data_IF_169970539294
#
_entry.id   IF_169970539294
#
_cell.length_a   1.000
_cell.length_b   1.000
_cell.length_c   1.000
_cell.angle_alpha   90.00
_cell.angle_beta   90.00
_cell.angle_gamma   90.00
#
_symmetry.space_group_name_H-M   'P 1'
#
loop_
_entity.id
_entity.type
_entity.pdbx_description
1 polymer ?
#
# COMPACT_ATOMS: atom_id res chain seq x y z
N UNK A 1 -17.75 -2.51 -17.89
CA UNK A 1 -17.60 -1.46 -17.47
C UNK A 1 -18.41 -1.20 -16.18
N UNK A 2 -17.70 -0.71 -15.12
CA UNK A 2 -18.70 -0.84 -14.01
C UNK A 2 -19.55 0.70 -13.69
N UNK A 3 -20.45 0.83 -13.00
CA UNK A 3 -21.30 1.85 -12.74
C UNK A 3 -20.88 2.77 -11.61
N UNK A 4 -21.09 3.46 -11.68
CA UNK A 4 -20.94 4.60 -10.65
C UNK A 4 -20.95 3.81 -9.22
N UNK A 5 -22.10 3.24 -9.00
CA UNK A 5 -22.84 2.63 -7.85
C UNK A 5 -21.66 1.52 -7.50
N UNK A 6 -21.88 0.71 -8.12
CA UNK A 6 -20.42 -0.60 -8.51
C UNK A 6 -19.15 -0.16 -8.44
N UNK A 7 -18.67 1.05 -8.61
CA UNK A 7 -17.73 1.82 -8.26
C UNK A 7 -17.54 1.80 -6.88
N UNK A 8 -18.29 2.93 -6.64
CA UNK A 8 -18.35 3.42 -4.69
C UNK A 8 -18.69 2.70 -4.33
N UNK A 9 -19.19 1.55 -4.03
CA UNK A 9 -19.09 -0.17 -3.31
C UNK A 9 -18.06 -0.37 -3.10
N UNK A 10 -17.22 -0.54 -4.54
CA UNK A 10 -15.77 -1.55 -4.10
C UNK A 10 -14.75 0.08 -3.58
N UNK A 11 -14.72 1.24 -3.84
CA UNK A 11 -14.13 2.19 -2.61
C UNK A 11 -14.55 2.43 -1.67
N UNK A 12 -15.76 2.01 -1.09
CA UNK A 12 -16.42 1.94 0.37
C UNK A 12 -15.94 0.84 1.21
N UNK A 13 -15.91 -0.40 0.56
CA UNK A 13 -15.43 -1.66 0.91
C UNK A 13 -13.64 -1.57 1.68
N UNK A 14 -13.14 -0.28 1.48
CA UNK A 14 -11.36 -0.11 2.23
C UNK A 14 -11.67 0.47 3.41
N UNK A 15 -11.89 0.19 4.49
CA UNK A 15 -12.03 1.14 5.96
C UNK A 15 -10.87 1.74 6.12
N UNK A 16 -9.45 1.76 5.45
CA UNK A 16 -8.88 2.99 5.44
C UNK A 16 -9.21 4.40 4.67
N UNK A 17 -10.31 4.10 4.01
CA UNK A 17 -10.24 5.40 2.97
C UNK A 17 -11.68 6.28 3.54
N UNK A 18 -11.93 7.21 3.76
CA UNK A 18 -12.13 8.75 3.74
C UNK A 18 -12.84 9.05 3.09
N UNK A 19 -14.35 9.03 2.45
CA UNK A 19 -15.04 9.60 1.51
C UNK A 19 -15.25 10.84 1.27
N UNK A 20 -15.23 11.79 0.75
CA UNK A 20 -15.23 12.88 0.69
C UNK A 20 -16.02 13.31 -0.65
N UNK A 21 -17.71 13.89 -0.04
CA UNK A 21 -18.27 13.95 -1.24
C UNK A 21 -18.21 15.88 -1.55
N UNK A 22 -17.80 15.98 -2.88
CA UNK A 22 -17.62 17.26 -3.83
C UNK A 22 -18.36 17.12 -4.60
N UNK A 23 -18.75 18.97 -5.24
CA UNK A 23 -19.56 19.24 -6.44
C UNK A 23 -19.64 18.64 -7.46
N UNK A 24 -21.36 18.85 -7.75
CA UNK A 24 -21.25 17.84 -9.26
C UNK A 24 -21.83 16.36 -8.93
N UNK A 25 -22.08 16.33 -7.17
CA UNK A 25 -22.34 14.71 -7.18
C UNK A 25 -20.95 14.10 -7.35
N UNK A 26 -19.97 14.31 -7.29
CA UNK A 26 -18.83 13.50 -7.58
C UNK A 26 -18.27 13.12 -5.90
N UNK A 27 -17.74 12.12 -5.74
CA UNK A 27 -16.87 11.65 -4.39
C UNK A 27 -15.27 11.36 -5.21
N UNK A 28 -15.14 11.81 -3.49
CA UNK A 28 -13.43 11.26 -3.55
C UNK A 28 -13.20 10.65 -2.44
N UNK A 29 -12.19 9.96 -2.28
CA UNK A 29 -11.85 9.06 -1.28
C UNK A 29 -10.15 9.35 -0.96
N UNK A 30 -9.93 9.60 0.54
CA UNK A 30 -8.40 10.14 1.36
C UNK A 30 -8.19 8.78 1.30
N UNK A 31 -6.87 8.14 1.56
CA UNK A 31 -6.16 8.07 2.75
C UNK A 31 -5.42 8.96 3.69
N UNK A 32 -6.07 9.13 4.78
CA UNK A 32 -5.29 9.67 5.85
C UNK A 32 -4.14 9.44 6.42
N UNK A 33 -4.11 8.56 6.46
CA UNK A 33 -2.67 7.88 7.00
C UNK A 33 -1.02 8.01 6.06
N UNK A 34 -1.56 8.14 5.06
CA UNK A 34 -0.73 8.60 3.88
C UNK A 34 0.79 9.47 4.50
N UNK A 35 2.04 8.65 4.26
CA UNK A 35 3.20 8.86 4.67
C UNK A 35 3.73 10.25 3.96
N UNK A 36 2.91 10.48 2.65
CA UNK A 36 3.20 11.74 1.70
C UNK A 36 2.50 12.36 2.25
N UNK A 37 2.24 14.25 1.59
CA UNK A 37 1.57 15.05 1.40
C UNK A 37 0.27 14.87 0.44
N UNK A 38 0.03 13.74 -0.42
CA UNK A 38 -0.60 13.01 -1.54
C UNK A 38 -1.59 12.16 -0.55
N UNK A 39 -3.27 12.59 -0.06
CA UNK A 39 -4.23 12.05 -0.10
C UNK A 39 -4.60 11.16 -0.41
N UNK A 40 -5.26 11.77 -1.63
CA UNK A 40 -6.32 11.35 -2.56
C UNK A 40 -6.29 9.52 -3.41
N UNK A 41 -6.73 8.57 -3.10
CA UNK A 41 -6.75 7.72 -3.64
C UNK A 41 -7.75 7.48 -4.79
N UNK A 42 -9.39 7.80 -4.62
CA UNK A 42 -9.88 7.77 -5.36
C UNK A 42 -10.20 9.20 -5.83
N UNK A 43 -9.88 9.56 -7.03
CA UNK A 43 -10.63 11.22 -7.05
C UNK A 43 -11.39 11.39 -8.09
N UNK A 44 -12.51 12.23 -7.85
CA UNK A 44 -13.65 12.87 -9.21
C UNK A 44 -14.09 11.82 -10.00
N UNK A 45 -14.74 10.56 -8.45
CA UNK A 45 -15.34 9.70 -9.36
C UNK A 45 -16.80 10.01 -9.14
N UNK A 46 -17.41 10.44 -11.02
CA UNK A 46 -18.63 11.32 -11.23
C UNK A 46 -19.22 9.84 -11.36
N UNK A 47 -20.64 10.29 -11.22
CA UNK A 47 -22.22 9.93 -11.27
C UNK A 47 -22.16 9.03 -13.27
N UNK A 48 -20.96 9.95 -13.96
CA UNK A 48 -20.90 9.01 -15.33
C UNK A 48 -20.58 7.65 -15.54
N UNK A 49 -19.79 6.84 -13.90
CA UNK A 49 -19.14 6.14 -14.39
C UNK A 49 -17.82 6.03 -14.30
N UNK A 50 -17.40 7.21 -14.83
CA UNK A 50 -15.93 7.31 -14.42
C UNK A 50 -15.39 7.94 -13.27
N UNK A 51 -13.77 8.00 -12.58
CA UNK A 51 -13.14 8.49 -12.27
C UNK A 51 -11.85 8.50 -12.03
N UNK A 52 -10.83 8.32 -11.18
CA UNK A 52 -9.18 8.36 -11.27
C UNK A 52 -8.97 8.11 -10.14
N UNK A 53 -7.90 6.91 -9.80
CA UNK A 53 -7.15 6.15 -9.14
C UNK A 53 -5.87 6.87 -8.89
N UNK A 54 -5.13 7.18 -7.53
CA UNK A 54 -3.75 7.81 -7.76
C UNK A 54 -2.79 6.34 -7.84
N UNK A 55 -1.83 6.30 -8.74
CA UNK A 55 -1.22 5.65 -9.41
C UNK A 55 0.45 6.04 -9.72
N UNK A 56 0.90 7.56 -9.16
CA UNK A 56 2.17 7.66 -9.49
C UNK A 56 3.58 6.89 -8.76
N UNK A 57 2.94 6.19 -7.91
CA UNK A 57 4.16 5.43 -7.58
C UNK A 57 4.21 3.91 -7.59
N UNK A 58 3.33 3.69 -8.82
CA UNK A 58 2.84 2.49 -9.43
C UNK A 58 3.41 2.10 -11.49
N UNK A 59 4.24 1.70 -10.85
CA UNK A 59 5.12 1.29 -12.65
C UNK A 59 4.47 0.89 -13.69
N UNK A 60 3.49 0.24 -13.37
CA UNK A 60 2.70 -1.06 -14.24
C UNK A 60 1.42 0.23 -14.67
N UNK A 61 1.39 1.41 -14.62
CA UNK A 61 -0.20 1.98 -14.70
C UNK A 61 0.34 3.44 -15.33
N UNK A 62 -0.50 3.47 -16.38
CA UNK A 62 0.07 4.93 -16.93
C UNK A 62 -0.74 5.81 -16.24
N UNK A 63 -0.19 7.21 -15.71
CA UNK A 63 -0.46 8.23 -14.93
C UNK A 63 -0.93 9.55 -15.88
N UNK A 64 -1.52 10.04 -15.78
CA UNK A 64 -1.95 11.65 -16.29
C UNK A 64 -0.56 12.65 -15.54
N UNK A 65 -0.64 14.07 -15.91
CA UNK A 65 0.17 14.95 -15.05
C UNK A 65 0.14 15.09 -13.48
N UNK A 66 -0.95 14.69 -12.92
CA UNK A 66 -1.58 14.82 -11.51
C UNK A 66 -0.80 13.32 -10.92
N UNK A 67 -0.39 12.41 -11.49
CA UNK A 67 -0.30 11.00 -11.05
C UNK A 67 -1.16 10.18 -11.00
N UNK A 68 -2.57 10.40 -11.79
CA UNK A 68 -3.94 10.06 -11.66
C UNK A 68 -4.28 9.10 -12.84
N UNK A 69 -4.41 7.83 -12.97
CA UNK A 69 -5.00 6.71 -13.78
C UNK A 69 -6.23 6.84 -13.77
N UNK A 70 -6.76 6.85 -15.24
CA UNK A 70 -8.21 6.99 -15.66
C UNK A 70 -8.72 5.42 -15.72
N UNK A 71 -9.97 5.23 -14.93
CA UNK A 71 -10.51 3.91 -14.25
C UNK A 71 -11.61 3.54 -14.82
N UNK A 72 -11.58 4.54 -16.18
CA UNK A 72 -13.07 4.57 -16.91
C UNK A 72 -13.25 3.16 -17.10
N UNK A 73 -13.02 2.28 -17.72
CA UNK A 73 -13.28 0.76 -18.53
C UNK A 73 -12.65 -0.02 -17.03
N UNK A 74 -12.42 0.10 -16.36
CA UNK A 74 -11.47 -0.89 -15.17
C UNK A 74 -12.80 -2.21 -14.88
N UNK A 75 -12.87 -3.44 -14.66
CA UNK A 75 -13.21 -4.67 -14.47
C UNK A 75 -13.12 -4.05 -12.55
N UNK A 76 -13.58 -4.76 -11.93
CA UNK A 76 -13.84 -4.91 -10.41
C UNK A 76 -12.77 -5.63 -10.24
N UNK A 77 -12.11 -6.06 -10.44
CA UNK A 77 -10.09 -6.64 -9.99
C UNK A 77 -9.27 -6.41 -10.14
N UNK A 78 -9.19 -4.97 -11.70
CA UNK A 78 -8.61 -3.96 -11.82
C UNK A 78 -8.76 -2.88 -10.76
N UNK A 79 -9.91 -2.55 -10.33
CA UNK A 79 -10.45 -1.46 -9.80
C UNK A 79 -10.16 -1.89 -8.36
N UNK A 80 -10.01 -3.12 -7.53
CA UNK A 80 -9.90 -3.01 -6.77
C UNK A 80 -8.77 -3.48 -6.67
N UNK A 81 -7.31 -3.73 -7.20
CA UNK A 81 -6.17 -3.74 -7.08
C UNK A 81 -5.41 -2.91 -7.14
N UNK A 82 -5.89 -1.73 -7.95
CA UNK A 82 -5.18 -0.31 -8.53
C UNK A 82 -5.18 0.51 -6.67
N UNK A 83 -6.65 0.38 -6.75
CA UNK A 83 -6.70 1.06 -5.16
C UNK A 83 -5.96 0.45 -4.13
N UNK A 84 -5.76 -0.70 -3.57
CA UNK A 84 -5.34 -1.50 -2.85
C UNK A 84 -3.36 -0.98 -2.96
N UNK A 85 -3.08 -1.23 -4.57
CA UNK A 85 -1.67 -0.66 -4.80
C UNK A 85 -1.52 0.64 -4.23
N UNK A 86 -2.71 0.92 -5.10
CA UNK A 86 -2.82 2.89 -4.08
C UNK A 86 -2.40 3.34 -2.77
N UNK A 87 -3.29 2.89 -1.96
CA UNK A 87 -3.24 2.71 -0.26
C UNK A 87 -1.79 2.12 -0.11
N UNK A 88 -1.60 1.13 -0.53
CA UNK A 88 0.35 0.68 0.00
C UNK A 88 1.11 1.47 -0.39
N UNK A 89 1.20 2.10 -1.40
CA UNK A 89 2.19 2.65 -2.16
C UNK A 89 2.09 4.08 -1.22
N UNK A 90 0.83 4.86 -0.71
CA UNK A 90 1.09 5.92 -0.14
C UNK A 90 1.06 5.34 1.55
N UNK A 91 1.44 4.18 2.05
CA UNK A 91 1.72 3.68 3.12
C UNK A 91 2.88 3.76 3.34
N UNK A 92 4.01 3.22 2.26
CA UNK A 92 5.24 3.23 2.26
C UNK A 92 6.23 4.41 2.10
N UNK A 93 7.63 4.40 2.41
CA UNK A 93 8.47 5.16 1.64
C UNK A 93 8.64 4.74 0.10
N UNK A 94 9.81 5.16 -0.57
CA UNK A 94 10.58 4.68 -1.16
C UNK A 94 11.43 3.85 -0.80
N UNK A 95 12.47 4.10 -0.11
CA UNK A 95 13.60 3.72 0.87
C UNK A 95 12.97 2.51 1.46
N UNK A 96 11.63 2.44 1.85
CA UNK A 96 10.74 0.90 2.59
C UNK A 96 10.88 0.40 1.41
N UNK A 97 10.16 0.50 0.46
CA UNK A 97 9.62 0.04 -0.36
C UNK A 97 10.71 -1.18 -1.11
N UNK A 98 11.99 -0.03 -1.35
CA UNK A 98 13.38 -0.84 -1.84
C UNK A 98 13.98 -2.00 -1.18
N UNK A 99 14.01 -1.94 -0.07
CA UNK A 99 14.05 -2.65 0.94
C UNK A 99 13.39 -4.24 1.08
N UNK A 100 12.04 -3.62 0.64
CA UNK A 100 11.42 -4.79 0.90
C UNK A 100 12.31 -6.02 -0.62
N UNK A 101 11.95 -5.12 -1.51
CA UNK A 101 12.16 -5.39 -3.01
C UNK A 101 13.37 -5.83 -2.88
N UNK A 102 14.63 -5.77 -2.47
CA UNK A 102 15.47 -6.40 -2.30
C UNK A 102 15.96 -7.70 -1.58
N UNK A 103 14.99 -7.84 -0.64
CA UNK A 103 15.10 -9.08 0.36
C UNK A 103 13.94 -9.51 0.57
N UNK A 104 13.17 -10.15 -0.17
CA UNK A 104 11.79 -11.15 -0.47
C UNK A 104 11.93 -12.13 0.51
N UNK A 105 12.87 -13.18 0.84
CA UNK A 105 13.28 -13.62 0.80
C UNK A 105 13.11 -13.88 2.33
N UNK A 106 13.19 -12.12 2.97
CA UNK A 106 13.69 -12.49 4.54
C UNK A 106 12.34 -11.59 5.18
N UNK A 107 11.24 -11.81 4.41
CA UNK A 107 10.08 -10.71 4.77
C UNK A 107 9.55 -11.66 6.13
N UNK A 108 9.56 -11.32 7.24
CA UNK A 108 8.40 -11.90 8.13
C UNK A 108 7.41 -10.93 8.57
N UNK A 109 5.90 -12.09 9.23
CA UNK A 109 4.90 -11.57 9.06
C UNK A 109 3.95 -12.60 10.98
N UNK A 110 3.68 -11.27 11.51
CA UNK A 110 3.21 -12.24 12.52
C UNK A 110 1.44 -12.07 12.58
N UNK A 111 0.55 -12.98 13.18
CA UNK A 111 -0.91 -13.06 13.43
C UNK A 111 -1.71 -11.96 13.28
N UNK A 112 -1.11 -11.00 13.82
CA UNK A 112 -1.65 -9.14 13.69
C UNK A 112 -1.58 -8.62 12.39
N UNK A 113 -0.78 -8.81 11.61
CA UNK A 113 -0.27 -8.48 10.51
C UNK A 113 1.03 -7.79 9.84
N UNK A 114 1.82 -7.48 11.13
CA UNK A 114 2.87 -6.56 11.36
C UNK A 114 3.59 -7.25 10.36
N UNK A 115 4.93 -7.09 10.04
CA UNK A 115 5.84 -7.01 9.09
C UNK A 115 7.37 -6.36 9.72
N UNK A 116 8.10 -7.39 9.85
CA UNK A 116 9.62 -7.21 9.70
C UNK A 116 10.58 -8.14 8.47
N UNK A 117 11.26 -7.04 8.04
CA UNK A 117 12.74 -7.29 6.92
C UNK A 117 13.84 -8.13 8.06
N UNK A 118 14.24 -8.82 7.65
CA UNK A 118 15.67 -9.38 8.42
C UNK A 118 16.74 -8.90 7.55
N UNK A 119 17.77 -8.39 7.69
CA UNK A 119 19.07 -7.63 6.80
C UNK A 119 20.09 -7.73 7.21
N UNK A 120 21.21 -8.39 6.38
CA UNK A 120 22.53 -8.67 7.04
C UNK A 120 23.29 -7.51 6.45
N UNK A 121 23.79 -6.47 7.65
CA UNK A 121 25.15 -5.79 7.13
C UNK A 121 25.62 -5.28 8.45
N UNK A 122 26.69 -5.11 7.87
CA UNK A 122 27.72 -4.94 8.98
C UNK A 122 28.06 -6.19 9.49
N UNK A 123 28.42 -7.07 9.23
CA UNK A 123 28.15 -8.55 10.19
C UNK A 123 27.43 -9.13 10.97
N UNK A 124 26.54 -8.14 11.21
CA UNK A 124 24.92 -8.52 12.06
C UNK A 124 23.57 -8.52 11.33
N UNK A 125 23.11 -9.12 11.79
CA UNK A 125 21.71 -9.57 11.36
C UNK A 125 20.69 -8.70 11.98
N UNK A 126 19.77 -7.41 10.86
CA UNK A 126 19.47 -6.62 11.89
C UNK A 126 17.36 -6.45 11.36
N UNK A 127 16.59 -6.56 12.73
CA UNK A 127 15.56 -6.65 11.93
C UNK A 127 14.88 -5.31 12.09
N UNK A 128 14.06 -4.87 10.80
CA UNK A 128 13.49 -3.73 10.03
C UNK A 128 12.14 -3.81 10.55
N UNK A 129 11.62 -2.77 11.15
CA UNK A 129 9.85 -2.30 10.84
C UNK A 129 9.60 -1.18 10.26
N UNK A 130 9.58 -1.35 9.15
CA UNK A 130 10.16 -0.21 7.79
C UNK A 130 11.41 0.39 8.22
N UNK A 131 11.38 1.67 8.07
CA UNK A 131 13.02 2.06 8.31
C UNK A 131 13.78 2.47 9.43
N UNK A 132 12.53 1.67 10.40
CA UNK A 132 12.89 1.54 11.90
C UNK A 132 13.79 -0.12 12.61
N UNK A 133 14.86 0.07 12.94
CA UNK A 133 15.48 -0.97 13.53
C UNK A 133 15.09 -1.49 14.64
N UNK A 134 14.49 -3.10 14.51
CA UNK A 134 13.73 -3.22 15.84
C UNK A 134 14.80 -4.36 16.90
N UNK A 135 15.56 -5.16 15.99
CA UNK A 135 16.59 -5.31 17.04
C UNK A 135 17.75 -6.03 16.00
N UNK A 136 19.42 -6.18 16.58
CA UNK A 136 20.44 -6.66 15.93
C UNK A 136 20.54 -7.82 16.81
N UNK A 137 21.22 -8.73 15.85
CA UNK A 137 21.90 -10.12 16.40
C UNK A 137 22.89 -10.55 15.85
N UNK A 138 23.52 -11.24 16.28
CA UNK A 138 25.27 -11.49 15.96
C UNK A 138 25.11 -12.42 14.74
N UNK A 139 23.63 -13.57 14.94
CA UNK A 139 23.56 -14.62 13.59
C UNK A 139 22.10 -14.58 13.34
N UNK A 140 22.03 -15.06 11.97
CA UNK A 140 20.97 -15.31 11.38
C UNK A 140 19.72 -16.56 12.34
N UNK A 141 20.30 -17.24 13.15
CA UNK A 141 19.94 -18.22 14.04
C UNK A 141 19.05 -17.41 15.19
N UNK A 142 20.06 -16.42 15.82
CA UNK A 142 19.24 -15.29 16.84
C UNK A 142 18.40 -14.66 16.45
N UNK A 143 18.41 -13.92 15.17
CA UNK A 143 17.29 -13.22 14.58
C UNK A 143 16.24 -14.02 14.39
N UNK A 144 16.36 -15.26 13.74
CA UNK A 144 14.85 -15.91 13.41
C UNK A 144 14.04 -16.46 14.92
N UNK A 145 14.92 -17.01 15.83
CA UNK A 145 14.85 -17.43 17.06
C UNK A 145 13.64 -16.56 17.95
N UNK A 146 14.21 -14.87 17.65
CA UNK A 146 13.86 -13.67 18.49
C UNK A 146 12.26 -13.22 17.58
N UNK A 147 12.07 -13.77 16.07
CA UNK A 147 11.08 -13.33 15.64
C UNK A 147 9.39 -14.45 15.54
N UNK A 148 10.57 -15.88 15.92
CA UNK A 148 9.67 -16.96 16.12
C UNK A 148 8.85 -16.90 17.28
N UNK A 149 10.00 -16.47 18.80
CA UNK A 149 8.86 -15.84 19.76
C UNK A 149 8.33 -14.89 20.03
N UNK A 150 8.36 -13.67 18.78
CA UNK A 150 7.21 -13.00 18.69
C UNK A 150 6.44 -13.00 18.18
N UNK A 151 5.79 -14.50 17.56
CA UNK A 151 5.04 -14.98 16.74
C UNK A 151 5.31 -14.26 15.32
N UNK A 152 6.58 -14.26 14.68
CA UNK A 152 6.41 -13.80 13.58
C UNK A 152 7.00 -15.37 12.47
N UNK A 153 6.47 -15.71 11.29
CA UNK A 153 6.21 -16.52 10.47
C UNK A 153 7.33 -15.46 8.99
N UNK A 154 8.26 -16.20 8.54
CA UNK A 154 8.64 -15.92 7.07
C UNK A 154 7.58 -16.11 6.00
N UNK A 155 7.08 -15.09 5.20
CA UNK A 155 5.98 -15.15 3.97
C UNK A 155 6.33 -15.32 2.59
#
# INVERSE_FOLDING_TARGET
>A
MLTFEEKLAIAESFPELQRKNVSLGRVNFHYEESVYDKKNVVYHLHPNGNGFVYGELLSEYDTDERGMVNIRDFSEDELRTIIEKSIVSLSRTLEEAAIVEDHPDEKWKNDEGHTLILVHEDDMWNAYAGLNLDGTFNSYGEAAEYLHEEGFKRV
#
